data_IF_962210710619
#
_entry.id   IF_962210710619
#
_cell.length_a   1.000
_cell.length_b   1.000
_cell.length_c   1.000
_cell.angle_alpha   90.00
_cell.angle_beta   90.00
_cell.angle_gamma   90.00
#
_symmetry.space_group_name_H-M   'P 1'
#
loop_
_entity.id
_entity.type
_entity.pdbx_description
1 polymer ?
#
# COMPACT_ATOMS: atom_id res chain seq x y z
N UNK A 1 -2.74 -20.59 -22.32
CA UNK A 1 -3.70 -20.06 -21.14
C UNK A 1 -4.98 -19.14 -22.17
N UNK A 2 -5.98 -20.08 -22.15
CA UNK A 2 -7.14 -19.62 -22.72
C UNK A 2 -7.25 -18.56 -21.49
N UNK A 3 -7.79 -17.41 -21.95
CA UNK A 3 -7.75 -16.33 -21.32
C UNK A 3 -9.10 -16.27 -20.83
N UNK A 4 -9.01 -16.51 -19.29
CA UNK A 4 -9.90 -16.65 -18.66
C UNK A 4 -11.12 -15.11 -18.22
N UNK A 5 -12.28 -15.51 -18.81
CA UNK A 5 -12.70 -14.19 -18.55
C UNK A 5 -13.20 -13.59 -17.15
N UNK A 6 -12.75 -14.67 -16.06
CA UNK A 6 -13.36 -14.18 -14.67
C UNK A 6 -11.91 -13.25 -14.33
N UNK A 7 -11.02 -13.27 -14.90
CA UNK A 7 -9.41 -12.40 -14.60
C UNK A 7 -9.79 -11.00 -15.56
N UNK A 8 -10.65 -11.08 -16.21
CA UNK A 8 -10.26 -9.65 -16.74
C UNK A 8 -10.74 -8.88 -16.10
N UNK A 9 -10.07 -7.31 -16.01
CA UNK A 9 -10.71 -6.82 -15.25
C UNK A 9 -11.92 -5.67 -15.90
N UNK A 10 -12.85 -5.43 -14.54
CA UNK A 10 -14.19 -4.60 -15.17
C UNK A 10 -13.44 -3.36 -16.26
N UNK A 11 -12.98 -3.65 -16.81
CA UNK A 11 -11.88 -2.77 -17.66
C UNK A 11 -12.69 -1.49 -18.21
N UNK A 12 -13.57 -1.12 -17.95
CA UNK A 12 -13.94 -0.10 -18.60
C UNK A 12 -14.58 1.11 -17.43
N UNK A 13 -14.23 0.46 -16.31
CA UNK A 13 -15.14 1.44 -15.32
C UNK A 13 -14.51 1.65 -14.23
N UNK A 14 -13.23 1.77 -14.52
CA UNK A 14 -12.40 2.11 -13.22
C UNK A 14 -12.61 3.37 -12.93
N UNK A 15 -13.40 4.13 -11.88
CA UNK A 15 -13.98 5.15 -11.62
C UNK A 15 -12.27 6.32 -11.39
N UNK A 16 -11.55 5.40 -10.80
CA UNK A 16 -10.93 6.35 -10.48
C UNK A 16 -9.70 6.78 -11.78
N UNK A 17 -9.83 6.26 -12.39
CA UNK A 17 -9.08 7.02 -13.93
C UNK A 17 -9.14 8.29 -13.71
N UNK A 18 -8.03 9.40 -14.03
CA UNK A 18 -7.99 10.28 -13.88
C UNK A 18 -8.80 11.19 -15.21
N UNK A 19 -9.46 10.42 -15.95
CA UNK A 19 -9.49 11.24 -17.28
C UNK A 19 -10.89 11.80 -17.30
N UNK A 20 -11.22 12.03 -15.93
CA UNK A 20 -12.55 12.63 -15.64
C UNK A 20 -12.21 13.69 -16.12
N UNK A 21 -13.07 15.03 -16.77
CA UNK A 21 -13.23 16.43 -16.90
C UNK A 21 -14.48 16.94 -16.10
N UNK A 22 -14.25 17.51 -15.05
CA UNK A 22 -15.68 18.62 -14.83
C UNK A 22 -16.48 19.03 -15.43
N UNK A 23 -17.58 19.55 -14.85
CA UNK A 23 -17.99 20.29 -15.56
C UNK A 23 -17.24 21.78 -16.56
N UNK A 24 -16.50 22.02 -15.34
CA UNK A 24 -15.36 23.17 -16.08
C UNK A 24 -14.51 22.92 -17.17
N UNK A 25 -14.14 21.74 -17.63
CA UNK A 25 -13.17 21.46 -18.64
C UNK A 25 -12.29 21.18 -17.50
N UNK A 26 -11.94 20.99 -16.32
CA UNK A 26 -10.80 20.47 -15.39
C UNK A 26 -11.11 18.88 -14.92
N UNK A 27 -9.76 18.37 -15.48
CA UNK A 27 -9.00 17.57 -15.33
C UNK A 27 -10.27 17.32 -13.79
N UNK A 28 -10.23 15.74 -13.30
CA UNK A 28 -11.10 15.49 -11.97
C UNK A 28 -9.18 15.29 -11.44
N UNK A 29 -10.31 15.27 -9.80
CA UNK A 29 -9.22 15.18 -8.96
C UNK A 29 -8.59 13.60 -8.80
N UNK A 30 -9.33 12.57 -9.24
CA UNK A 30 -9.05 11.53 -8.63
C UNK A 30 -7.97 10.93 -8.66
N UNK A 31 -7.20 11.07 -9.49
CA UNK A 31 -5.82 10.17 -9.89
C UNK A 31 -4.48 11.49 -8.87
N UNK A 32 -5.11 12.81 -9.03
CA UNK A 32 -4.24 13.56 -7.99
C UNK A 32 -4.12 13.08 -6.44
N UNK A 33 -5.74 12.91 -6.16
CA UNK A 33 -5.96 12.89 -4.47
C UNK A 33 -5.16 11.70 -4.58
N UNK A 34 -4.69 10.14 -5.21
CA UNK A 34 -3.90 9.37 -4.69
C UNK A 34 -2.52 9.46 -4.80
N UNK A 35 -2.08 10.09 -5.94
CA UNK A 35 -0.94 10.23 -5.54
C UNK A 35 -0.56 11.51 -5.14
N UNK A 36 -1.16 12.23 -4.52
CA UNK A 36 -0.77 13.16 -3.39
C UNK A 36 -0.97 12.65 -2.29
N UNK A 37 -1.68 11.16 -1.88
CA UNK A 37 -1.95 11.15 -0.42
C UNK A 37 -0.08 10.23 -0.31
N UNK A 38 -0.05 9.49 -1.27
CA UNK A 38 1.34 8.48 -1.41
C UNK A 38 2.46 9.40 -1.42
N UNK A 39 2.35 10.45 -2.38
CA UNK A 39 3.49 11.38 -2.22
C UNK A 39 3.70 12.06 -0.43
N UNK A 40 2.49 12.46 0.15
CA UNK A 40 2.50 13.18 1.24
C UNK A 40 3.55 11.85 2.29
N UNK A 41 2.79 10.81 2.01
CA UNK A 41 3.39 9.60 2.94
C UNK A 41 4.80 9.56 2.65
N UNK A 42 5.01 9.15 1.51
CA UNK A 42 6.37 8.88 1.61
C UNK A 42 7.29 10.16 1.90
N UNK A 43 6.90 11.93 2.03
CA UNK A 43 7.45 13.05 2.28
C UNK A 43 7.58 12.71 4.05
N UNK A 44 6.54 12.17 5.00
CA UNK A 44 6.99 11.76 6.06
C UNK A 44 7.52 10.50 6.67
N UNK A 45 8.07 9.91 5.77
CA UNK A 45 8.87 8.80 5.79
C UNK A 45 10.36 9.02 6.42
N UNK A 46 10.78 8.80 7.39
CA UNK A 46 12.43 8.87 8.19
C UNK A 46 12.94 7.43 7.59
N UNK A 47 14.12 8.07 6.79
CA UNK A 47 15.05 7.06 6.23
C UNK A 47 16.20 6.90 7.77
N UNK A 48 16.15 8.07 8.29
CA UNK A 48 16.96 7.77 9.55
C UNK A 48 16.88 7.05 10.68
N UNK A 49 17.94 6.21 11.03
CA UNK A 49 17.97 6.05 12.40
C UNK A 49 17.83 6.60 13.48
N UNK A 50 16.99 6.62 14.13
CA UNK A 50 16.19 6.47 15.66
C UNK A 50 16.48 5.59 16.76
N UNK A 51 17.13 5.95 18.10
CA UNK A 51 16.89 4.87 19.55
C UNK A 51 15.34 4.83 19.28
N UNK A 52 15.27 4.25 20.50
CA UNK A 52 13.98 3.93 20.84
C UNK A 52 13.37 4.56 21.41
N UNK A 53 13.86 5.31 22.58
CA UNK A 53 13.21 6.54 22.83
C UNK A 53 13.19 8.11 22.27
N UNK A 54 13.12 8.30 21.39
CA UNK A 54 13.27 9.35 20.14
C UNK A 54 11.91 8.81 19.42
N UNK A 55 11.92 7.35 19.25
CA UNK A 55 10.41 7.17 18.45
C UNK A 55 9.51 7.02 19.47
N UNK A 56 9.52 6.81 20.59
CA UNK A 56 8.34 7.01 21.38
C UNK A 56 8.20 8.44 21.76
N UNK A 57 8.95 9.42 22.04
CA UNK A 57 8.78 10.97 22.01
C UNK A 57 7.97 11.42 20.80
N UNK A 58 7.88 10.57 19.53
CA UNK A 58 7.70 11.27 18.07
C UNK A 58 5.82 10.90 17.82
N UNK A 59 6.01 9.75 18.64
CA UNK A 59 4.93 9.11 17.67
C UNK A 59 3.96 8.06 19.02
N UNK A 60 2.89 7.99 19.06
CA UNK A 60 2.35 7.29 19.84
C UNK A 60 2.07 5.65 19.83
N UNK A 61 1.80 5.24 18.35
CA UNK A 61 1.52 4.01 17.99
C UNK A 61 2.98 3.47 17.31
N UNK A 62 3.45 2.27 18.25
CA UNK A 62 4.75 1.31 17.42
C UNK A 62 4.42 0.33 17.72
N UNK A 63 4.42 -0.83 16.76
CA UNK A 63 4.14 -1.98 16.88
C UNK A 63 5.12 -2.73 16.45
N UNK A 64 5.56 -3.79 16.75
CA UNK A 64 6.06 -5.02 16.62
C UNK A 64 5.73 -6.14 15.60
N UNK A 65 6.16 -6.15 14.24
CA UNK A 65 5.56 -7.15 13.25
C UNK A 65 6.39 -7.84 12.43
N UNK A 66 6.34 -9.16 12.55
CA UNK A 66 7.36 -9.64 11.51
C UNK A 66 8.70 -9.66 12.50
N UNK A 67 9.88 -8.61 11.61
CA UNK A 67 11.19 -8.71 12.02
C UNK A 67 11.20 -7.43 12.44
N UNK A 68 10.35 -6.23 12.60
CA UNK A 68 10.49 -5.41 12.37
C UNK A 68 9.58 -4.28 13.39
N UNK A 69 9.72 -3.18 13.71
CA UNK A 69 8.93 -2.46 14.73
C UNK A 69 8.47 -0.97 13.56
N UNK A 70 6.89 -0.94 13.47
CA UNK A 70 6.31 -0.23 12.85
C UNK A 70 5.98 0.90 13.39
N UNK A 71 6.28 2.47 13.39
CA UNK A 71 5.29 3.35 13.18
C UNK A 71 4.54 3.40 12.35
N UNK A 72 3.19 4.39 13.59
CA UNK A 72 2.16 5.14 12.39
C UNK A 72 1.80 6.33 12.33
N UNK A 73 1.52 7.29 11.53
CA UNK A 73 1.34 8.75 11.18
C UNK A 73 0.62 8.60 9.88
N UNK A 74 -0.90 9.74 10.25
CA UNK A 74 -1.19 10.12 8.95
C UNK A 74 -2.14 8.77 8.19
N UNK A 75 -2.52 7.76 9.07
CA UNK A 75 -3.09 6.27 8.22
C UNK A 75 -1.93 5.50 7.40
N UNK A 76 -1.00 5.73 7.57
CA UNK A 76 0.07 4.59 7.13
C UNK A 76 0.94 3.82 8.13
N UNK A 77 1.32 2.78 7.94
CA UNK A 77 2.90 2.27 8.91
C UNK A 77 3.80 2.34 7.76
N UNK A 78 5.28 2.85 8.81
CA UNK A 78 6.65 3.00 8.23
C UNK A 78 7.41 2.40 9.38
N UNK A 79 8.43 1.49 8.37
CA UNK A 79 9.58 1.04 9.45
C UNK A 79 10.18 2.08 10.26
N UNK A 80 10.12 1.85 11.39
CA UNK A 80 10.72 2.34 13.20
C UNK A 80 12.62 2.21 12.78
N UNK A 81 13.19 2.61 12.11
CA UNK A 81 14.88 2.33 11.79
C UNK A 81 15.52 2.56 12.88
N UNK A 82 16.43 2.04 13.71
CA UNK A 82 17.39 1.79 14.89
C UNK A 82 15.98 1.78 16.22
N UNK A 83 14.88 1.39 16.08
CA UNK A 83 14.00 1.35 17.03
C UNK A 83 14.68 0.11 18.17
N UNK A 84 14.36 -1.21 17.44
CA UNK A 84 15.64 -2.41 18.28
C UNK A 84 16.43 -2.83 17.14
N UNK A 85 17.96 -2.59 17.01
CA UNK A 85 18.58 -3.33 16.33
C UNK A 85 18.66 -4.40 15.70
N UNK A 86 17.69 -5.43 17.01
CA UNK A 86 17.62 -7.21 17.22
C UNK A 86 16.23 -7.42 15.98
N UNK A 87 15.53 -6.30 15.70
CA UNK A 87 14.10 -5.98 15.09
C UNK A 87 13.93 -5.27 13.70
N UNK A 88 15.09 -5.59 12.77
CA UNK A 88 15.39 -4.21 11.70
C UNK A 88 14.84 -5.07 10.13
N UNK A 89 13.95 -6.33 10.03
CA UNK A 89 13.79 -6.99 8.97
C UNK A 89 12.72 -6.42 8.34
N UNK A 90 12.68 -5.57 7.09
CA UNK A 90 11.63 -5.23 6.31
C UNK A 90 12.25 -5.75 4.77
N UNK A 91 11.10 -6.14 4.49
CA UNK A 91 10.55 -6.26 3.23
C UNK A 91 10.74 -5.31 1.91
N UNK A 92 10.00 -3.83 2.73
CA UNK A 92 9.71 -2.67 2.09
C UNK A 92 10.14 -1.54 2.71
N UNK A 93 10.59 -0.82 2.34
CA UNK A 93 10.97 0.21 3.54
C UNK A 93 10.50 1.91 2.42
N UNK A 94 9.28 1.33 3.13
CA UNK A 94 8.12 3.14 2.95
C UNK A 94 7.05 2.87 3.60
N UNK A 95 5.80 3.55 3.03
CA UNK A 95 4.54 4.01 3.49
C UNK A 95 3.89 2.60 3.31
N UNK A 96 3.31 2.00 4.07
CA UNK A 96 1.94 1.42 4.58
C UNK A 96 0.82 1.74 4.62
N UNK A 97 -0.43 1.73 3.37
CA UNK A 97 -1.97 2.18 3.78
C UNK A 97 -2.11 1.35 4.43
N UNK A 98 -2.80 1.91 5.90
CA UNK A 98 -3.36 1.22 6.93
C UNK A 98 -5.31 1.48 6.85
N UNK A 99 -6.18 0.91 7.54
CA UNK A 99 -7.70 0.94 7.68
C UNK A 99 -7.93 0.32 8.39
N UNK A 100 -8.84 0.47 9.32
CA UNK A 100 -9.67 -0.18 10.37
C UNK A 100 -8.89 -0.46 11.71
N UNK A 101 -8.00 -0.15 11.89
CA UNK A 101 -6.89 -0.58 13.09
C UNK A 101 -6.30 -1.83 13.01
N UNK A 102 -6.24 -2.13 11.58
CA UNK A 102 -5.26 -3.07 11.25
C UNK A 102 -3.39 -2.54 11.31
N UNK A 103 -3.25 -3.80 11.39
CA UNK A 103 -1.55 -4.01 11.40
C UNK A 103 -0.98 -3.79 10.21
N UNK A 104 -0.06 -3.93 10.20
CA UNK A 104 0.62 -3.65 8.44
C UNK A 104 0.53 -5.18 7.90
N UNK A 105 1.14 -6.24 8.33
CA UNK A 105 1.17 -7.59 8.24
C UNK A 105 -1.00 -7.88 7.83
N UNK A 106 -1.31 -7.64 8.41
CA UNK A 106 -3.02 -7.79 8.37
C UNK A 106 -3.34 -7.16 7.14
N UNK A 107 -2.76 -5.76 7.15
CA UNK A 107 -3.48 -5.14 5.71
C UNK A 107 -2.69 -5.84 4.30
N UNK A 108 -1.79 -6.20 4.30
CA UNK A 108 -0.74 -6.83 3.46
C UNK A 108 -1.69 -8.66 3.10
N UNK A 109 -2.13 -8.93 4.11
CA UNK A 109 -2.65 -10.01 3.95
C UNK A 109 -3.24 -10.24 3.08
N UNK A 110 -4.48 -9.14 3.42
CA UNK A 110 -6.10 -9.00 2.53
C UNK A 110 -5.41 -7.90 1.30
N UNK A 111 -4.60 -7.75 0.86
CA UNK A 111 -4.36 -6.88 -0.33
C UNK A 111 -4.13 -8.58 -1.16
N UNK A 112 -3.41 -9.52 -0.33
CA UNK A 112 -2.56 -10.41 -1.42
C UNK A 112 -3.44 -11.63 -1.43
N UNK A 113 -4.78 -11.44 -0.19
CA UNK A 113 -5.51 -12.28 -0.52
C UNK A 113 -6.80 -12.00 -1.99
N UNK A 114 -7.15 -10.76 -2.21
CA UNK A 114 -7.62 -10.40 -2.95
C UNK A 114 -6.68 -10.78 -4.39
N UNK A 115 -5.47 -10.19 -4.46
CA UNK A 115 -4.60 -10.66 -5.74
C UNK A 115 -4.74 -11.83 -5.67
N UNK A 116 -4.93 -12.58 -5.16
CA UNK A 116 -5.16 -14.19 -5.53
C UNK A 116 -6.17 -14.83 -6.01
N UNK A 117 -7.38 -14.00 -5.60
CA UNK A 117 -8.42 -14.18 -5.83
C UNK A 117 -8.79 -13.80 -7.54
N UNK A 118 -8.11 -12.56 -7.66
CA UNK A 118 -8.20 -12.15 -9.24
C UNK A 118 -6.75 -12.54 -10.01
N UNK A 119 -6.19 -13.48 -9.46
CA UNK A 119 -5.05 -14.11 -10.49
C UNK A 119 -3.91 -13.43 -10.37
N UNK A 120 -3.53 -12.74 -9.74
CA UNK A 120 -2.32 -11.36 -9.80
C UNK A 120 -1.35 -12.04 -8.87
N UNK A 121 -1.71 -12.82 -8.07
CA UNK A 121 -0.72 -13.40 -6.48
C UNK A 121 -0.91 -14.72 -6.92
N UNK A 122 0.25 -15.82 -6.45
CA UNK A 122 0.21 -16.97 -6.61
C UNK A 122 1.29 -17.14 -5.82
N UNK A 123 1.72 -16.38 -4.70
CA UNK A 123 2.90 -16.91 -3.59
C UNK A 123 1.93 -16.68 -2.22
N UNK A 124 2.23 -17.45 -0.82
CA UNK A 124 1.74 -17.57 0.39
C UNK A 124 0.82 -16.29 0.66
N UNK A 125 0.13 -15.91 1.29
CA UNK A 125 -0.70 -15.21 1.93
C UNK A 125 0.34 -14.68 3.31
N UNK A 126 0.98 -14.40 3.53
CA UNK A 126 1.90 -14.32 4.74
C UNK A 126 2.23 -12.51 5.23
N UNK A 127 1.70 -11.88 4.48
CA UNK A 127 1.62 -10.49 5.19
C UNK A 127 2.61 -9.82 5.14
N UNK A 128 3.82 -9.96 4.02
CA UNK A 128 4.83 -9.24 3.60
C UNK A 128 5.06 -8.78 2.20
N UNK A 129 5.21 -7.42 2.23
CA UNK A 129 5.53 -6.64 1.17
C UNK A 129 7.01 -6.78 0.26
N UNK A 130 6.97 -8.40 -0.07
CA UNK A 130 8.34 -9.04 -0.91
C UNK A 130 7.98 -8.40 -2.30
N UNK A 131 8.80 -8.35 -3.21
CA UNK A 131 9.07 -8.41 -4.12
C UNK A 131 7.80 -9.12 -5.08
N UNK A 132 7.41 -10.39 -5.09
CA UNK A 132 6.43 -11.05 -5.30
C UNK A 132 4.98 -10.24 -5.49
N UNK A 133 5.10 -9.96 -4.07
CA UNK A 133 3.73 -9.25 -3.97
C UNK A 133 3.63 -7.62 -4.49
N UNK A 134 4.45 -7.02 -4.41
CA UNK A 134 4.83 -6.23 -5.38
C UNK A 134 4.77 -5.79 -7.27
N UNK A 135 5.08 -6.94 -6.94
CA UNK A 135 5.49 -7.04 -8.79
C UNK A 135 3.78 -7.36 -9.12
N UNK A 136 2.57 -8.05 -8.04
CA UNK A 136 1.21 -8.09 -8.20
C UNK A 136 0.71 -7.00 -8.30
N UNK A 137 1.04 -6.28 -7.39
CA UNK A 137 0.16 -4.86 -7.00
C UNK A 137 0.93 -3.85 -8.66
N UNK A 138 1.49 -3.83 -8.80
CA UNK A 138 2.39 -3.24 -10.09
C UNK A 138 1.35 -3.73 -11.01
N UNK A 139 1.14 -4.75 -11.44
CA UNK A 139 0.49 -5.41 -12.45
C UNK A 139 -1.13 -4.99 -12.25
N UNK A 140 -1.42 -4.92 -11.28
CA UNK A 140 -3.17 -4.95 -10.55
C UNK A 140 -3.31 -3.51 -10.80
N UNK A 141 -2.29 -2.37 -10.59
CA UNK A 141 -2.54 -1.27 -10.48
C UNK A 141 -2.74 -0.28 -12.31
N UNK A 142 -1.79 -1.04 -12.81
CA UNK A 142 -1.48 -0.88 -14.26
C UNK A 142 -2.73 -1.48 -15.07
N UNK A 143 -3.51 -2.67 -14.60
CA UNK A 143 -4.60 -2.74 -15.54
C UNK A 143 -6.12 -2.40 -14.82
N UNK A 144 -5.77 -1.49 -13.89
CA UNK A 144 -7.31 -1.06 -13.39
C UNK A 144 -6.80 0.56 -13.85
N UNK A 145 -5.49 0.95 -13.96
CA UNK A 145 -5.35 2.55 -14.59
C UNK A 145 -5.50 3.17 -12.85
N UNK A 146 -4.67 2.69 -12.15
CA UNK A 146 -3.92 3.59 -10.86
C UNK A 146 -2.75 3.68 -11.17
N UNK A 147 -1.70 4.62 -10.07
CA UNK A 147 -0.54 4.64 -10.33
C UNK A 147 0.31 3.54 -10.43
N UNK A 148 1.10 2.93 -11.28
CA UNK A 148 1.77 1.81 -10.82
C UNK A 148 2.90 1.89 -9.69
N UNK A 149 3.01 2.31 -8.33
CA UNK A 149 3.81 2.09 -7.17
C UNK A 149 4.14 1.13 -7.04
N UNK A 150 3.16 0.16 -7.10
CA UNK A 150 3.98 -1.56 -6.32
C UNK A 150 4.22 -1.28 -5.16
N UNK A 151 3.30 -0.91 -4.52
CA UNK A 151 3.09 -0.60 -2.83
C UNK A 151 1.24 -0.81 -2.38
N UNK A 152 1.03 -0.68 -1.32
CA UNK A 152 -0.64 -0.29 -0.81
C UNK A 152 -0.49 0.79 -0.59
N UNK A 153 -1.16 1.82 -1.54
CA UNK A 153 -1.62 3.09 -0.70
C UNK A 153 -3.03 3.15 -0.81
N UNK A 154 -3.70 4.18 -0.61
CA UNK A 154 -5.46 4.07 -0.58
C UNK A 154 -5.90 3.85 -1.77
N UNK A 155 -5.21 4.15 -2.56
CA UNK A 155 -6.55 4.17 -3.94
C UNK A 155 -6.75 2.67 -4.20
N UNK A 156 -5.61 2.05 -3.94
CA UNK A 156 -5.10 0.80 -4.40
C UNK A 156 -6.13 -0.13 -3.52
N UNK A 157 -6.00 0.33 -2.11
CA UNK A 157 -6.72 -0.70 -1.46
C UNK A 157 -8.51 -0.13 -1.03
N UNK A 158 -8.38 0.90 -1.71
CA UNK A 158 -10.03 1.25 -1.95
C UNK A 158 -10.44 0.29 -3.66
N UNK A 159 -9.59 0.52 -4.79
CA UNK A 159 -9.64 -0.18 -5.67
C UNK A 159 -10.09 -1.63 -5.72
N UNK A 160 -9.49 -2.36 -4.85
CA UNK A 160 -9.82 -3.78 -4.31
C UNK A 160 -10.59 -4.19 -3.62
N UNK A 161 -11.34 -3.07 -2.97
CA UNK A 161 -12.79 -3.24 -2.32
C UNK A 161 -12.61 -3.29 -0.90
N UNK A 162 -11.77 -3.31 -0.04
CA UNK A 162 -11.37 -3.45 1.06
C UNK A 162 -11.64 -2.42 2.14
N UNK A 163 -12.32 -1.32 1.46
CA UNK A 163 -12.50 -0.25 1.68
C UNK A 163 -13.56 0.72 0.98
#
# INVERSE_FOLDING_TARGET
MPNDPSHRKPAVNNPGNGNRIDTNGRRGKTTNDNRGNYADAMRRHHHERHDCDWWKQHYIVIVLVGGGYYYRDAGYWYPAWGYDLNHERYEYDGPIYTYGNLLPDQVIINVQRVLQQLGYYTGDLNGSLGADTRQALTAYQEDYGLDATGVVDEATVRSLGLI
#
